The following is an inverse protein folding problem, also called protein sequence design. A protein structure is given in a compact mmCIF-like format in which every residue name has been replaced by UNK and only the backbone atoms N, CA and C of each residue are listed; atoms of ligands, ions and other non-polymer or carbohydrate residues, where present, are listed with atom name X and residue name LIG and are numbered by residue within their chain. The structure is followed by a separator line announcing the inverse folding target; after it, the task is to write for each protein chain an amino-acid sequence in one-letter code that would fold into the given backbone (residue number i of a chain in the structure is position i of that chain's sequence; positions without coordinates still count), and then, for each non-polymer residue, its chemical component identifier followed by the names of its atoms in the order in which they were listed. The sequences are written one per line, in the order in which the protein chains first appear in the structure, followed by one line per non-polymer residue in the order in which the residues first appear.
data_IF_252468890660
#
_entry.id   IF_252468890660
#
_cell.length_a   1.000
_cell.length_b   1.000
_cell.length_c   1.000
_cell.angle_alpha   90.00
_cell.angle_beta   90.00
_cell.angle_gamma   90.00
#
_symmetry.space_group_name_H-M   'P 1'
#
loop_
_entity.id
_entity.type
_entity.pdbx_description
1 polymer ?
#
# COMPACT_ATOMS: atom_id res chain seq x y z
N UNK A 1 -49.83 -86.80 -3.61
CA UNK A 1 -49.11 -85.85 -3.26
C UNK A 1 -48.83 -84.70 -4.17
N UNK A 2 -49.89 -83.64 -4.41
CA UNK A 2 -50.14 -82.59 -3.43
C UNK A 2 -48.70 -81.73 -4.09
N UNK A 3 -49.02 -80.26 -4.53
CA UNK A 3 -48.49 -79.33 -4.94
C UNK A 3 -47.99 -79.53 -6.35
N UNK A 4 -48.03 -78.62 -7.23
CA UNK A 4 -48.25 -77.39 -7.81
C UNK A 4 -48.65 -76.67 -8.75
N UNK A 5 -49.54 -75.42 -8.11
CA UNK A 5 -50.96 -74.65 -9.55
C UNK A 5 -50.30 -73.48 -8.91
N UNK A 6 -49.67 -73.07 -8.28
CA UNK A 6 -49.54 -71.64 -7.81
C UNK A 6 -48.20 -70.78 -8.14
N UNK A 7 -47.04 -71.35 -8.59
CA UNK A 7 -45.94 -70.25 -9.14
C UNK A 7 -46.17 -69.66 -10.60
N UNK A 8 -47.41 -70.38 -11.62
CA UNK A 8 -47.49 -69.78 -12.85
C UNK A 8 -48.39 -68.37 -12.99
N UNK A 9 -48.57 -68.05 -11.72
CA UNK A 9 -49.81 -66.88 -11.71
C UNK A 9 -49.26 -65.43 -11.05
N UNK A 10 -47.73 -65.38 -10.83
CA UNK A 10 -47.29 -64.37 -9.93
C UNK A 10 -46.43 -63.84 -10.60
N UNK A 11 -46.26 -64.01 -12.00
CA UNK A 11 -45.00 -63.85 -12.86
C UNK A 11 -45.43 -62.57 -13.92
N UNK A 12 -47.15 -62.77 -13.96
CA UNK A 12 -47.92 -61.68 -14.84
C UNK A 12 -48.68 -60.44 -14.43
N UNK A 13 -48.26 -59.90 -13.07
CA UNK A 13 -48.70 -58.67 -12.10
C UNK A 13 -47.65 -58.05 -11.81
N UNK A 14 -46.60 -58.00 -12.10
CA UNK A 14 -45.32 -57.68 -11.80
C UNK A 14 -44.93 -55.94 -12.36
N UNK A 15 -45.09 -55.84 -13.30
CA UNK A 15 -44.35 -55.15 -14.48
C UNK A 15 -44.99 -54.12 -14.83
N UNK A 16 -46.22 -53.49 -14.25
CA UNK A 16 -46.53 -52.30 -14.88
C UNK A 16 -47.17 -51.10 -13.88
N UNK A 17 -45.88 -51.09 -12.69
CA UNK A 17 -46.17 -49.80 -11.98
C UNK A 17 -44.85 -48.09 -11.96
N UNK A 18 -44.24 -48.67 -13.13
CA UNK A 18 -42.92 -48.35 -13.43
C UNK A 18 -42.90 -47.21 -14.65
N UNK A 19 -43.95 -47.19 -15.68
CA UNK A 19 -44.04 -46.53 -16.43
C UNK A 19 -44.68 -45.00 -16.48
N UNK A 20 -45.40 -44.98 -15.15
CA UNK A 20 -45.58 -43.46 -15.35
C UNK A 20 -45.00 -42.23 -14.25
N UNK A 21 -44.06 -42.52 -13.85
CA UNK A 21 -43.26 -41.35 -13.09
C UNK A 21 -42.03 -41.44 -13.95
N UNK A 22 -41.94 -42.12 -15.18
CA UNK A 22 -40.44 -42.30 -16.03
C UNK A 22 -40.69 -40.61 -16.54
N UNK A 23 -41.65 -40.58 -16.88
CA UNK A 23 -41.91 -38.98 -18.12
C UNK A 23 -42.23 -37.70 -17.46
N UNK A 24 -42.03 -37.73 -15.96
CA UNK A 24 -42.24 -36.37 -15.24
C UNK A 24 -41.04 -36.30 -14.89
N UNK A 25 -40.08 -37.16 -14.64
CA UNK A 25 -38.82 -37.15 -14.45
C UNK A 25 -37.85 -37.08 -15.44
N UNK A 26 -37.96 -37.33 -16.98
CA UNK A 26 -37.36 -36.98 -17.71
C UNK A 26 -37.57 -35.29 -17.93
N UNK A 27 -38.77 -35.21 -17.77
CA UNK A 27 -38.68 -33.50 -18.18
C UNK A 27 -38.50 -32.46 -17.09
N UNK A 28 -38.08 -32.90 -15.93
CA UNK A 28 -37.10 -32.42 -14.91
C UNK A 28 -35.77 -32.25 -15.33
N UNK A 29 -35.67 -33.59 -15.70
CA UNK A 29 -33.67 -33.63 -16.00
C UNK A 29 -33.30 -32.76 -17.49
N UNK A 30 -34.37 -33.20 -18.51
CA UNK A 30 -34.41 -31.97 -19.52
C UNK A 30 -34.44 -30.10 -19.12
N UNK A 31 -34.88 -30.03 -18.47
CA UNK A 31 -35.09 -28.75 -17.50
C UNK A 31 -33.96 -28.23 -16.86
N UNK A 32 -33.62 -29.09 -16.27
CA UNK A 32 -32.09 -28.60 -15.20
C UNK A 32 -31.07 -28.99 -16.20
N UNK A 33 -31.07 -29.65 -16.98
CA UNK A 33 -29.64 -29.62 -18.31
C UNK A 33 -30.04 -28.21 -18.74
N UNK A 34 -30.75 -27.25 -19.10
CA UNK A 34 -31.03 -26.51 -19.85
C UNK A 34 -30.75 -25.05 -18.72
N UNK A 35 -30.94 -25.45 -17.86
CA UNK A 35 -30.24 -24.11 -16.65
C UNK A 35 -29.08 -24.43 -16.54
N UNK A 36 -28.72 -26.01 -15.70
CA UNK A 36 -27.02 -25.82 -15.69
C UNK A 36 -26.21 -25.01 -17.56
N UNK A 37 -26.86 -25.24 -18.43
CA UNK A 37 -25.99 -24.99 -19.59
C UNK A 37 -26.22 -23.37 -19.44
N UNK A 38 -26.78 -22.68 -19.03
CA UNK A 38 -27.16 -21.24 -19.27
C UNK A 38 -26.63 -20.56 -18.09
N UNK A 39 -26.79 -21.58 -16.95
CA UNK A 39 -25.62 -21.37 -15.49
C UNK A 39 -24.35 -20.95 -16.08
N UNK A 40 -23.60 -21.93 -16.71
CA UNK A 40 -22.55 -21.96 -17.02
C UNK A 40 -21.92 -20.74 -18.29
N UNK A 41 -22.68 -20.79 -19.14
CA UNK A 41 -22.92 -19.43 -19.78
C UNK A 41 -22.42 -17.85 -19.09
N UNK A 42 -23.77 -17.67 -17.83
CA UNK A 42 -23.46 -16.35 -17.17
C UNK A 42 -22.25 -16.32 -16.35
N UNK A 43 -21.76 -18.02 -15.25
CA UNK A 43 -20.57 -17.63 -15.35
C UNK A 43 -19.31 -17.33 -15.97
N UNK A 44 -19.48 -18.41 -17.34
CA UNK A 44 -18.19 -17.79 -18.21
C UNK A 44 -18.41 -16.44 -18.91
N UNK A 45 -19.54 -15.84 -18.67
CA UNK A 45 -19.73 -14.31 -19.08
C UNK A 45 -19.02 -13.39 -18.57
N UNK A 46 -19.45 -13.49 -16.38
CA UNK A 46 -19.59 -12.63 -15.96
C UNK A 46 -17.67 -13.20 -15.76
N UNK A 47 -17.14 -14.02 -15.32
CA UNK A 47 -15.67 -14.24 -15.12
C UNK A 47 -14.69 -13.54 -16.40
N UNK A 48 -15.33 -13.26 -17.30
CA UNK A 48 -14.95 -12.79 -18.69
C UNK A 48 -14.80 -11.04 -18.49
N UNK A 49 -16.14 -10.61 -17.77
CA UNK A 49 -15.76 -9.47 -17.37
C UNK A 49 -15.63 -8.67 -16.12
N UNK A 50 -15.51 -9.67 -15.11
CA UNK A 50 -14.77 -9.17 -13.99
C UNK A 50 -13.12 -9.30 -14.10
N UNK A 51 -13.10 -9.99 -14.81
CA UNK A 51 -11.26 -10.52 -14.90
C UNK A 51 -11.13 -9.36 -16.03
N UNK A 52 -10.64 -8.06 -15.71
CA UNK A 52 -9.92 -7.06 -16.48
C UNK A 52 -8.52 -7.23 -16.14
N UNK A 53 -8.05 -8.27 -17.21
CA UNK A 53 -6.44 -8.42 -17.69
C UNK A 53 -6.04 -7.05 -17.64
N UNK A 54 -6.68 -6.06 -18.49
CA UNK A 54 -5.75 -4.75 -18.24
C UNK A 54 -5.36 -4.41 -17.33
N UNK A 55 -5.87 -3.83 -16.24
CA UNK A 55 -6.02 -3.43 -15.19
C UNK A 55 -5.00 -3.65 -14.04
N UNK A 56 -4.38 -4.91 -14.48
CA UNK A 56 -3.48 -5.91 -14.18
C UNK A 56 -2.09 -5.67 -14.25
N UNK A 57 -2.35 -6.11 -15.72
CA UNK A 57 -0.91 -5.94 -16.75
C UNK A 57 -0.53 -4.22 -16.28
N UNK A 58 -1.48 -3.06 -16.56
CA UNK A 58 -1.25 -1.72 -15.80
C UNK A 58 -0.23 -1.69 -14.66
N UNK A 59 -1.19 -1.94 -13.70
CA UNK A 59 -0.19 -1.83 -12.29
C UNK A 59 1.04 -2.69 -12.14
N UNK A 60 0.92 -3.72 -12.95
CA UNK A 60 2.45 -4.32 -13.24
C UNK A 60 3.33 -3.40 -13.91
N UNK A 61 2.99 -2.61 -15.03
CA UNK A 61 3.95 -1.89 -15.54
C UNK A 61 4.35 -0.45 -14.84
N UNK A 62 3.54 -0.21 -14.18
CA UNK A 62 3.36 1.42 -12.79
C UNK A 62 4.78 0.50 -11.93
N UNK A 63 4.40 -0.34 -11.64
CA UNK A 63 5.38 -1.14 -10.49
C UNK A 63 6.72 -1.50 -10.71
N UNK A 64 7.04 -1.83 -12.31
CA UNK A 64 8.33 -2.05 -12.80
C UNK A 64 8.70 -0.50 -12.77
N UNK A 65 7.95 0.05 -13.47
CA UNK A 65 8.71 2.01 -13.71
C UNK A 65 8.58 2.52 -12.26
N UNK A 66 8.09 2.54 -11.54
CA UNK A 66 8.19 2.88 -9.45
C UNK A 66 9.83 2.08 -9.09
N UNK A 67 9.88 0.74 -9.46
CA UNK A 67 11.90 -0.03 -9.11
C UNK A 67 12.55 0.91 -9.78
N UNK A 68 12.06 1.17 -10.76
CA UNK A 68 13.45 1.86 -11.61
C UNK A 68 13.47 3.14 -11.57
N UNK A 69 12.51 3.71 -10.91
CA UNK A 69 12.80 5.60 -10.17
C UNK A 69 13.38 4.96 -8.81
N UNK A 70 12.91 4.44 -7.78
CA UNK A 70 13.60 4.18 -6.92
C UNK A 70 15.02 3.33 -6.97
N UNK A 71 15.62 3.20 -7.95
CA UNK A 71 17.14 2.54 -7.92
C UNK A 71 17.39 3.82 -9.06
N UNK A 72 17.02 4.93 -9.38
CA UNK A 72 17.81 5.66 -10.15
C UNK A 72 17.69 6.95 -8.94
N UNK A 73 16.97 7.08 -8.12
CA UNK A 73 17.09 7.81 -6.97
C UNK A 73 18.04 7.06 -5.69
N UNK A 74 17.97 5.92 -5.42
CA UNK A 74 18.82 5.57 -4.84
C UNK A 74 20.85 5.59 -5.31
N UNK A 75 20.96 5.70 -6.60
CA UNK A 75 22.29 5.86 -7.41
C UNK A 75 22.81 7.36 -7.28
N UNK A 76 22.04 8.34 -7.33
CA UNK A 76 21.81 9.67 -7.52
C UNK A 76 22.14 10.08 -5.81
N UNK A 77 21.70 9.56 -4.95
CA UNK A 77 22.18 9.56 -3.28
C UNK A 77 23.78 9.25 -2.95
N UNK A 78 23.84 8.18 -3.63
CA UNK A 78 25.48 7.54 -3.45
C UNK A 78 26.11 8.28 -4.06
N UNK A 79 25.57 9.30 -5.16
CA UNK A 79 26.79 9.97 -6.04
C UNK A 79 27.08 11.74 -5.29
N UNK A 80 25.78 11.71 -4.50
CA UNK A 80 25.62 13.02 -3.80
C UNK A 80 26.35 12.92 -2.74
N UNK A 81 26.39 11.99 -2.04
CA UNK A 81 27.20 11.38 -0.85
C UNK A 81 28.81 11.37 -1.06
N UNK A 82 29.10 10.83 -1.98
CA UNK A 82 30.64 10.49 -2.44
C UNK A 82 31.30 12.14 -2.78
N UNK A 83 30.19 13.18 -3.14
CA UNK A 83 30.44 14.60 -3.67
C UNK A 83 30.77 15.29 -2.33
N UNK A 84 30.02 14.96 -1.57
CA UNK A 84 29.91 15.43 0.12
C UNK A 84 30.98 15.27 0.44
N UNK A 85 31.47 14.06 0.23
CA UNK A 85 33.07 13.53 1.09
C UNK A 85 34.02 13.82 0.31
N UNK A 86 33.95 14.10 -0.53
CA UNK A 86 35.16 14.61 -1.44
C UNK A 86 35.48 16.17 -1.21
N UNK A 87 34.09 16.52 -1.03
CA UNK A 87 34.17 18.19 -0.67
C UNK A 87 34.47 18.45 0.77
N UNK A 88 34.05 17.62 1.38
CA UNK A 88 34.53 17.62 3.41
C UNK A 88 36.39 17.08 3.21
N UNK A 89 36.91 16.22 2.30
CA UNK A 89 38.04 16.49 2.99
C UNK A 89 39.35 17.83 2.22
N UNK A 90 38.55 18.45 1.34
CA UNK A 90 38.76 19.89 0.57
C UNK A 90 38.80 20.80 1.65
N UNK A 91 37.93 21.00 2.48
CA UNK A 91 37.59 21.61 3.46
C UNK A 91 37.97 21.26 4.60
N UNK A 92 39.53 21.82 5.08
CA UNK A 92 40.02 21.55 6.18
C UNK A 92 39.15 21.85 7.32
N UNK A 93 38.90 21.40 8.36
CA UNK A 93 38.02 22.24 9.21
C UNK A 93 38.98 23.15 10.40
N UNK A 94 38.21 24.32 9.91
CA UNK A 94 39.05 25.74 10.84
C UNK A 94 39.21 25.25 12.37
N UNK A 95 40.10 25.95 13.07
CA UNK A 95 40.47 25.08 13.91
C UNK A 95 39.05 26.05 14.88
N UNK A 96 38.32 25.03 15.63
CA UNK A 96 37.41 25.68 16.77
C UNK A 96 37.50 26.71 17.36
N UNK A 97 38.46 27.43 17.28
CA UNK A 97 38.48 29.05 17.94
C UNK A 97 38.49 30.15 17.48
N UNK A 98 38.85 30.44 15.68
CA UNK A 98 38.54 30.57 14.95
C UNK A 98 37.49 30.65 13.98
N UNK A 99 36.15 29.95 14.62
CA UNK A 99 35.21 29.57 13.53
C UNK A 99 34.21 30.91 14.27
N UNK A 100 33.54 31.86 13.03
CA UNK A 100 32.50 32.70 13.79
C UNK A 100 31.15 32.23 14.82
N UNK A 101 31.58 32.90 15.46
CA UNK A 101 29.80 32.28 16.64
C UNK A 101 28.93 32.79 16.03
N UNK A 102 27.88 32.42 16.50
CA UNK A 102 26.74 32.94 15.55
C UNK A 102 26.00 32.84 16.78
N UNK A 103 25.10 34.53 17.48
CA UNK A 103 24.56 34.69 18.21
C UNK A 103 23.07 35.04 17.93
N UNK A 104 21.94 34.02 18.34
CA UNK A 104 20.39 34.20 17.68
C UNK A 104 19.61 34.88 19.12
N UNK A 105 18.69 35.63 18.48
CA UNK A 105 18.03 36.20 19.84
C UNK A 105 16.43 36.19 19.40
N UNK A 106 15.45 36.01 19.91
CA UNK A 106 13.95 35.78 19.62
C UNK A 106 13.30 36.36 21.29
N UNK A 107 12.02 36.85 20.78
CA UNK A 107 11.56 37.42 21.99
C UNK A 107 9.88 37.23 21.32
N UNK A 108 9.58 36.55 22.46
CA UNK A 108 7.88 35.77 21.68
C UNK A 108 7.00 35.69 23.53
N UNK A 109 5.94 36.97 23.32
CA UNK A 109 5.25 36.84 24.40
C UNK A 109 4.82 35.79 25.13
N UNK A 110 4.92 34.69 24.88
CA UNK A 110 4.24 33.39 25.74
C UNK A 110 5.58 32.83 26.29
N UNK A 111 6.36 33.03 25.27
CA UNK A 111 8.38 32.03 25.84
C UNK A 111 9.03 32.74 26.28
N UNK A 112 8.84 34.47 26.18
CA UNK A 112 9.71 35.40 26.92
C UNK A 112 10.73 35.60 25.95
N UNK A 113 12.05 36.10 26.35
CA UNK A 113 12.89 36.33 25.90
C UNK A 113 14.00 35.16 25.62
N UNK A 114 14.39 34.62 24.51
CA UNK A 114 15.54 33.49 24.68
C UNK A 114 16.53 33.99 23.69
N UNK A 115 17.87 33.47 23.74
CA UNK A 115 19.08 33.47 23.12
C UNK A 115 19.97 32.43 22.87
N UNK A 116 20.50 31.97 21.79
CA UNK A 116 21.07 30.42 21.55
C UNK A 116 22.33 30.64 20.99
N UNK A 117 23.59 30.53 21.05
CA UNK A 117 24.60 30.28 20.23
C UNK A 117 24.95 29.05 19.56
N UNK A 118 25.55 29.67 18.27
CA UNK A 118 25.88 28.08 17.46
C UNK A 118 27.35 28.46 16.72
N UNK A 119 27.94 27.40 16.00
CA UNK A 119 29.02 27.65 15.14
C UNK A 119 28.71 27.85 13.98
N UNK A 120 27.04 28.12 13.88
CA UNK A 120 26.61 28.70 12.32
C UNK A 120 25.11 29.31 12.38
N UNK A 121 24.89 30.29 11.52
CA UNK A 121 23.82 30.73 11.96
C UNK A 121 22.75 29.47 12.31
N UNK A 122 22.47 28.75 11.05
CA UNK A 122 21.64 27.64 11.24
C UNK A 122 21.58 26.52 12.39
N UNK A 123 22.78 26.30 13.10
CA UNK A 123 22.92 25.49 14.03
C UNK A 123 21.93 26.77 15.36
N UNK A 124 22.59 27.99 15.27
CA UNK A 124 22.05 28.78 16.32
C UNK A 124 21.05 29.32 16.45
N UNK A 125 19.99 29.05 14.95
CA UNK A 125 18.88 29.44 14.85
C UNK A 125 18.06 28.15 15.33
N UNK A 126 18.26 26.97 14.78
CA UNK A 126 17.95 25.54 15.34
C UNK A 126 17.59 25.64 16.65
N UNK A 127 18.65 26.09 17.26
CA UNK A 127 18.25 26.02 18.76
C UNK A 127 17.75 26.59 19.27
N UNK A 128 17.49 28.12 18.92
CA UNK A 128 16.99 28.98 19.27
C UNK A 128 15.30 28.34 19.10
N UNK A 129 14.68 27.55 18.44
CA UNK A 129 13.35 27.45 17.87
C UNK A 129 13.00 25.84 18.76
N UNK A 130 14.07 25.44 19.16
CA UNK A 130 14.07 24.36 20.03
C UNK A 130 13.85 24.77 21.53
N UNK A 131 14.77 25.99 21.57
CA UNK A 131 14.45 26.52 23.09
C UNK A 131 12.49 27.18 23.31
N UNK A 132 12.71 27.97 22.22
CA UNK A 132 11.27 28.26 22.45
C UNK A 132 10.11 27.26 22.36
N UNK A 133 10.05 26.11 21.70
CA UNK A 133 9.13 25.00 21.71
C UNK A 133 8.85 24.64 23.19
N UNK A 134 10.20 24.39 23.81
CA UNK A 134 10.32 24.04 25.28
C UNK A 134 9.75 24.56 26.05
N UNK A 135 9.63 26.11 25.51
CA UNK A 135 9.21 27.17 26.62
C UNK A 135 7.34 27.30 25.73
N UNK A 136 6.73 26.96 25.19
CA UNK A 136 5.88 26.80 24.60
C UNK A 136 4.96 27.66 24.18
N UNK A 137 6.11 28.48 23.65
CA UNK A 137 6.28 29.80 22.76
C UNK A 137 5.98 29.30 21.04
N UNK A 138 5.29 30.37 20.60
CA UNK A 138 5.17 30.35 19.33
C UNK A 138 6.10 30.76 18.35
N UNK A 139 6.68 29.80 18.14
CA UNK A 139 8.15 30.29 17.32
C UNK A 139 8.02 30.10 16.00
N UNK A 140 8.10 31.39 15.41
CA UNK A 140 8.72 31.66 13.74
C UNK A 140 10.23 31.74 13.15
N UNK A 141 10.87 31.70 12.38
CA UNK A 141 11.53 32.28 11.62
C UNK A 141 12.12 33.43 12.05
N UNK A 142 11.12 34.58 11.04
CA UNK A 142 10.74 35.77 10.86
C UNK A 142 10.55 36.57 12.40
N UNK A 143 10.87 36.05 13.57
CA UNK A 143 10.93 36.35 14.33
C UNK A 143 12.73 36.55 15.25
N UNK A 144 13.02 36.07 14.31
CA UNK A 144 14.84 35.61 15.20
C UNK A 144 15.48 36.91 14.51
N UNK A 145 16.61 36.87 14.95
CA UNK A 145 17.49 38.40 15.04
C UNK A 145 18.66 37.91 15.30
N UNK A 146 19.67 37.69 14.54
CA UNK A 146 21.22 36.97 14.62
C UNK A 146 22.17 37.82 13.71
N UNK A 147 23.31 37.98 15.41
CA UNK A 147 24.87 38.99 14.75
C UNK A 147 25.90 37.80 14.94
N UNK A 148 26.76 38.16 13.81
CA UNK A 148 28.07 37.63 14.34
C UNK A 148 28.35 37.75 15.75
N UNK A 149 29.10 37.09 16.79
CA UNK A 149 29.83 37.23 17.76
C UNK A 149 31.38 37.09 17.33
N UNK A 150 31.82 38.02 16.89
CA UNK A 150 33.39 38.47 17.05
C UNK A 150 34.34 39.02 18.02
#
# INVERSE_FOLDING_TARGET
MRSLPIVLFLTLFSSSVFAHDNHQTAEEVRLLKKEVIKLRKEVRSDYKQNVQPEGIRDLQNEVVRLRKNVHQLQDLILELQASIEAQSQLVQPLPVNERPKWACYMKDARAGGMHSNGFSRVEAKGKLLEICSQRGGVCFESGIKCSDEQ
#
